data_IF_333357529294
#
_entry.id   IF_333357529294
#
_cell.length_a   1.000
_cell.length_b   1.000
_cell.length_c   1.000
_cell.angle_alpha   90.00
_cell.angle_beta   90.00
_cell.angle_gamma   90.00
#
_symmetry.space_group_name_H-M   'P 1'
#
loop_
_entity.id
_entity.type
_entity.pdbx_description
1 polymer ?
#
# COMPACT_ATOMS: atom_id res chain seq x y z
N UNK A 1 -18.11 -12.44 -16.95
CA UNK A 1 -16.45 -12.08 -17.63
C UNK A 1 -16.06 -11.35 -16.44
N UNK A 2 -15.36 -12.31 -15.56
CA UNK A 2 -14.60 -11.74 -14.40
C UNK A 2 -13.46 -11.06 -15.44
N UNK A 3 -12.99 -10.33 -15.76
CA UNK A 3 -11.89 -9.34 -15.78
C UNK A 3 -11.37 -9.40 -14.94
N UNK A 4 -9.77 -9.38 -14.85
CA UNK A 4 -9.00 -9.03 -14.05
C UNK A 4 -9.08 -7.42 -13.45
N UNK A 5 -9.04 -7.25 -12.42
CA UNK A 5 -9.02 -5.62 -12.38
C UNK A 5 -8.29 -4.76 -12.83
N UNK A 6 -7.97 -3.94 -13.70
CA UNK A 6 -7.33 -3.82 -14.34
C UNK A 6 -6.54 -2.21 -13.90
N UNK A 7 -4.81 -2.34 -13.58
CA UNK A 7 -4.28 -1.62 -12.80
C UNK A 7 -4.12 -0.09 -13.66
N UNK A 8 -4.38 0.42 -12.79
CA UNK A 8 -4.08 2.31 -13.26
C UNK A 8 -2.83 2.83 -12.64
N UNK A 9 -2.61 2.40 -11.20
CA UNK A 9 -0.86 2.88 -11.16
C UNK A 9 -0.27 1.57 -10.31
N UNK A 10 1.02 1.44 -10.23
CA UNK A 10 1.46 0.74 -9.61
C UNK A 10 3.24 1.74 -9.39
N UNK A 11 3.34 0.66 -8.15
CA UNK A 11 4.48 1.57 -7.60
C UNK A 11 5.17 1.17 -6.41
N UNK A 12 6.70 1.42 -5.99
CA UNK A 12 6.86 0.59 -5.12
C UNK A 12 6.98 1.67 -3.96
N UNK A 13 6.77 1.16 -2.30
CA UNK A 13 6.14 2.15 -1.24
C UNK A 13 7.14 1.40 -0.55
N UNK A 14 7.79 2.17 1.12
CA UNK A 14 8.57 1.51 2.02
C UNK A 14 7.56 2.12 3.65
N UNK A 15 7.27 1.48 4.40
CA UNK A 15 6.80 2.23 5.80
C UNK A 15 7.32 2.93 6.13
N UNK A 16 7.11 4.30 6.47
CA UNK A 16 7.75 5.27 7.58
C UNK A 16 9.41 4.90 8.41
N UNK A 17 10.03 4.98 8.62
CA UNK A 17 11.23 5.05 9.33
C UNK A 17 12.21 4.12 9.12
N UNK A 18 13.50 3.80 9.70
CA UNK A 18 14.34 2.65 9.31
C UNK A 18 14.21 1.29 9.45
N UNK A 19 14.08 0.80 8.05
CA UNK A 19 14.06 -0.95 8.37
C UNK A 19 12.53 -1.00 8.12
N UNK A 20 11.56 -0.49 7.53
CA UNK A 20 10.31 0.05 7.42
C UNK A 20 10.45 -0.90 6.26
N UNK A 21 8.73 -1.61 6.46
CA UNK A 21 8.45 -2.94 5.40
C UNK A 21 8.26 -2.28 4.13
N UNK A 22 8.87 -2.94 2.92
CA UNK A 22 8.39 -2.72 1.69
C UNK A 22 7.17 -3.08 0.93
N UNK A 23 6.14 -2.40 0.28
CA UNK A 23 5.36 -3.17 -0.79
C UNK A 23 5.13 -2.30 -1.93
N UNK A 24 4.64 -3.15 -2.84
CA UNK A 24 4.07 -3.22 -4.26
C UNK A 24 2.81 -2.66 -4.00
N UNK A 25 2.45 -1.30 -4.21
CA UNK A 25 0.60 -0.79 -3.93
C UNK A 25 0.46 -0.72 -5.16
N UNK A 26 -0.94 -1.47 -5.60
CA UNK A 26 -1.51 -1.17 -6.94
C UNK A 26 -2.70 -0.24 -6.92
N UNK A 27 -2.99 0.78 -7.56
CA UNK A 27 -4.34 0.79 -7.88
C UNK A 27 -5.32 0.67 -8.65
N UNK A 28 -6.81 0.34 -8.58
CA UNK A 28 -7.46 -0.01 -9.44
C UNK A 28 -8.41 0.45 -9.37
N UNK A 29 -9.93 0.50 -10.17
CA UNK A 29 -11.09 1.12 -9.91
C UNK A 29 -11.83 0.74 -8.84
N UNK A 30 -11.28 -0.19 -8.40
CA UNK A 30 -12.12 -1.46 -7.16
C UNK A 30 -11.84 -1.37 -6.11
N UNK A 31 -10.38 -0.80 -6.29
CA UNK A 31 -9.61 -0.42 -4.72
C UNK A 31 -8.00 -0.36 -4.53
N UNK A 32 -7.48 -0.42 -3.82
CA UNK A 32 -5.89 -0.44 -3.44
C UNK A 32 -5.64 -1.31 -2.86
N UNK A 33 -4.52 -2.03 -3.75
CA UNK A 33 -3.66 -3.72 -3.53
C UNK A 33 -2.50 -3.08 -2.68
N UNK A 34 -2.23 -3.79 -1.80
CA UNK A 34 -0.84 -3.91 -1.36
C UNK A 34 -0.18 -5.60 -1.17
N UNK A 35 1.05 -5.07 -2.10
CA UNK A 35 1.49 -6.82 -1.71
C UNK A 35 2.33 -6.36 -0.61
N UNK A 36 2.85 -7.00 0.10
CA UNK A 36 4.46 -6.85 0.94
C UNK A 36 5.67 -7.30 0.06
N UNK A 37 6.54 -6.31 -0.13
CA UNK A 37 8.01 -7.36 -0.71
C UNK A 37 8.71 -8.00 0.70
N UNK A 38 8.51 -9.30 0.24
CA UNK A 38 10.02 -9.63 1.36
C UNK A 38 11.37 -9.41 0.98
N UNK A 39 12.36 -8.59 1.86
CA UNK A 39 13.46 -8.60 1.69
C UNK A 39 13.86 -9.82 1.79
N UNK A 40 14.49 -10.34 0.40
CA UNK A 40 15.63 -11.32 0.14
C UNK A 40 16.86 -11.12 1.25
N UNK A 41 15.82 -12.11 2.30
CA UNK A 41 17.74 -12.31 3.73
C UNK A 41 18.76 -12.21 2.37
N UNK A 42 19.78 -11.68 2.32
CA UNK A 42 21.43 -12.39 1.80
C UNK A 42 21.50 -13.30 2.75
N UNK A 43 21.45 -14.38 2.67
CA UNK A 43 22.35 -15.47 3.30
C UNK A 43 23.53 -15.58 3.73
N UNK A 44 23.62 -14.41 4.94
CA UNK A 44 24.98 -14.71 5.46
C UNK A 44 24.77 -15.87 7.06
N UNK A 45 25.59 -16.66 6.94
CA UNK A 45 25.49 -17.67 7.96
C UNK A 45 25.53 -17.31 9.01
N UNK A 46 24.59 -17.80 9.82
CA UNK A 46 24.80 -17.72 11.34
C UNK A 46 23.60 -18.31 12.11
N UNK A 47 23.69 -19.71 12.11
CA UNK A 47 22.59 -20.39 12.98
C UNK A 47 22.53 -19.69 14.60
N UNK A 48 21.69 -19.44 14.63
CA UNK A 48 21.14 -19.24 16.26
C UNK A 48 19.38 -18.87 16.08
N UNK A 49 18.81 -20.08 16.41
CA UNK A 49 17.43 -20.64 16.65
C UNK A 49 16.90 -19.26 17.77
N UNK A 50 16.30 -18.46 16.90
CA UNK A 50 15.50 -17.59 17.76
C UNK A 50 14.13 -17.62 17.61
N UNK A 51 13.34 -18.01 18.84
CA UNK A 51 12.23 -18.67 19.31
C UNK A 51 11.06 -18.34 18.00
N UNK A 52 10.23 -18.86 17.30
CA UNK A 52 9.15 -18.43 16.47
C UNK A 52 8.53 -17.38 17.11
N UNK A 53 8.25 -16.25 17.13
CA UNK A 53 7.44 -14.90 17.59
C UNK A 53 6.22 -15.75 16.79
N UNK A 54 5.02 -15.70 17.89
CA UNK A 54 4.44 -16.23 17.45
C UNK A 54 3.02 -15.36 16.24
N UNK A 55 3.38 -16.24 14.92
CA UNK A 55 2.50 -15.83 13.65
C UNK A 55 1.08 -16.15 13.90
N UNK A 56 0.46 -15.30 14.87
CA UNK A 56 -0.93 -15.08 14.75
C UNK A 56 -1.66 -15.23 13.34
N UNK A 57 -2.53 -16.34 13.10
CA UNK A 57 -3.32 -16.71 11.60
C UNK A 57 -3.28 -15.58 10.97
N UNK A 58 -2.83 -14.13 10.93
CA UNK A 58 -2.61 -12.94 9.77
C UNK A 58 -1.46 -13.15 9.52
N UNK A 59 -0.73 -13.68 9.87
CA UNK A 59 0.40 -14.10 9.07
C UNK A 59 0.73 -14.52 7.44
N UNK A 60 -0.32 -15.17 7.53
CA UNK A 60 -0.54 -15.96 6.45
C UNK A 60 -1.70 -15.65 5.53
N UNK A 61 -2.47 -14.15 5.71
CA UNK A 61 -2.95 -13.18 4.91
C UNK A 61 -1.48 -12.13 4.71
N UNK A 62 -0.46 -12.68 4.92
CA UNK A 62 0.71 -11.21 5.26
C UNK A 62 1.17 -10.72 3.86
N UNK A 63 1.48 -11.26 2.63
CA UNK A 63 1.58 -10.97 1.83
C UNK A 63 0.82 -9.97 0.51
N UNK A 64 -0.65 -10.01 1.00
CA UNK A 64 -1.54 -9.08 0.28
C UNK A 64 -2.72 -8.80 0.50
N UNK A 65 -2.52 -7.41 0.59
CA UNK A 65 -4.00 -6.55 1.29
C UNK A 65 -4.74 -5.86 -0.04
N UNK A 66 -5.96 -5.94 0.55
CA UNK A 66 -7.23 -5.48 -0.47
C UNK A 66 -7.92 -4.15 -0.05
N UNK A 67 -7.99 -2.67 -0.14
CA UNK A 67 -8.61 -1.93 0.66
C UNK A 67 -9.62 -1.55 -0.48
N UNK A 68 -10.89 -2.02 -0.74
CA UNK A 68 -11.88 -1.57 -1.56
C UNK A 68 -11.96 0.31 -1.17
N UNK A 69 -12.49 0.77 -2.69
CA UNK A 69 -12.06 2.87 -2.42
C UNK A 69 -13.14 3.02 -1.93
N UNK A 70 -14.49 2.71 -1.76
CA UNK A 70 -15.40 2.86 -0.75
C UNK A 70 -15.17 3.13 0.76
N UNK A 71 -13.40 2.29 1.29
CA UNK A 71 -13.00 2.55 2.65
C UNK A 71 -12.12 3.75 2.79
N UNK A 72 -11.57 4.22 1.56
CA UNK A 72 -11.17 5.24 1.82
C UNK A 72 -11.84 6.31 1.50
N UNK A 73 -11.33 7.32 2.69
CA UNK A 73 -11.77 8.67 3.09
C UNK A 73 -11.60 9.69 2.02
N UNK A 74 -9.92 9.53 2.45
CA UNK A 74 -8.67 10.74 2.05
C UNK A 74 -7.84 10.02 1.48
N UNK A 75 -6.97 11.00 0.83
CA UNK A 75 -5.61 11.00 0.60
C UNK A 75 -4.75 12.07 0.81
N UNK A 76 -3.03 12.44 0.70
CA UNK A 76 -2.48 13.44 0.65
C UNK A 76 -1.12 13.16 0.14
N UNK A 77 -0.03 13.61 -0.69
CA UNK A 77 0.68 13.51 -0.90
C UNK A 77 1.59 14.56 0.03
N UNK A 78 3.07 14.08 0.65
CA UNK A 78 3.87 14.97 1.47
C UNK A 78 4.78 15.25 0.60
N UNK A 79 5.90 16.27 0.97
CA UNK A 79 6.70 16.97 0.13
C UNK A 79 7.94 15.89 0.26
N UNK A 80 7.91 15.20 0.49
CA UNK A 80 9.24 14.16 0.74
C UNK A 80 9.04 12.79 -0.23
N UNK A 81 7.94 12.32 -1.08
CA UNK A 81 7.39 11.42 -1.47
C UNK A 81 6.27 10.90 -0.66
N UNK A 82 5.88 10.96 0.22
CA UNK A 82 5.05 10.66 0.90
C UNK A 82 3.62 10.38 0.50
N UNK A 83 2.94 9.20 0.76
CA UNK A 83 1.56 8.68 0.65
C UNK A 83 0.81 8.70 1.80
N UNK A 84 -0.09 9.40 2.18
CA UNK A 84 -1.15 8.75 3.35
C UNK A 84 -2.50 9.03 2.97
N UNK A 85 -3.15 8.03 3.06
CA UNK A 85 -4.31 7.27 3.30
C UNK A 85 -4.98 7.21 4.71
N UNK A 86 -5.98 7.89 4.34
CA UNK A 86 -7.18 7.77 6.23
C UNK A 86 -8.39 7.01 5.26
N UNK A 87 -8.15 5.92 6.40
CA UNK A 87 -9.43 5.00 5.81
C UNK A 87 -10.10 4.33 6.95
N UNK A 88 -11.36 3.20 6.46
CA UNK A 88 -11.73 2.29 7.37
C UNK A 88 -11.07 1.15 7.20
N UNK A 89 -10.52 0.14 8.25
CA UNK A 89 -10.05 -1.09 8.46
C UNK A 89 -11.17 -1.88 9.18
N UNK A 90 -10.89 -3.19 8.95
CA UNK A 90 -11.95 -4.11 9.39
C UNK A 90 -11.22 -4.18 10.62
N UNK A 91 -12.04 -4.25 11.53
CA UNK A 91 -11.11 -4.58 13.39
C UNK A 91 -11.39 -6.17 13.45
N UNK A 92 -9.78 -6.76 13.32
CA UNK A 92 -9.47 -8.19 13.78
C UNK A 92 -10.59 -8.37 15.11
N UNK A 93 -11.80 -8.79 15.36
CA UNK A 93 -12.32 -9.92 16.11
C UNK A 93 -12.32 -9.30 17.68
N UNK A 94 -12.14 -7.95 17.90
CA UNK A 94 -12.28 -7.86 19.46
C UNK A 94 -13.28 -7.16 19.94
N UNK A 95 -14.21 -7.97 20.48
CA UNK A 95 -15.82 -7.61 20.87
C UNK A 95 -15.78 -6.38 21.56
N UNK A 96 -16.56 -5.38 21.64
CA UNK A 96 -16.50 -4.02 22.56
C UNK A 96 -16.28 -3.01 21.27
N UNK A 97 -16.42 -2.95 19.75
CA UNK A 97 -16.05 -1.53 18.84
C UNK A 97 -16.58 -2.04 17.88
N UNK A 98 -17.01 -0.96 17.22
CA UNK A 98 -17.78 -1.16 15.84
C UNK A 98 -17.13 -2.03 15.03
N UNK A 99 -17.47 -2.35 13.80
CA UNK A 99 -16.54 -3.25 12.83
C UNK A 99 -15.89 -2.97 12.01
N UNK A 100 -15.49 -1.25 11.93
CA UNK A 100 -14.34 -0.99 11.14
C UNK A 100 -13.51 0.03 12.51
N UNK A 101 -12.79 0.35 11.99
CA UNK A 101 -11.49 1.50 12.67
C UNK A 101 -11.09 2.41 11.41
N UNK A 102 -11.26 3.72 11.69
CA UNK A 102 -10.31 4.49 11.10
C UNK A 102 -9.04 4.56 11.55
N UNK A 103 -8.01 4.58 10.59
CA UNK A 103 -6.88 4.61 10.63
C UNK A 103 -6.10 5.49 9.30
N UNK A 104 -4.93 5.87 9.64
CA UNK A 104 -3.90 6.98 8.85
C UNK A 104 -3.26 5.24 8.47
N UNK A 105 -2.92 5.34 7.07
CA UNK A 105 -1.74 4.47 6.54
C UNK A 105 -0.48 5.52 5.84
N UNK A 106 0.45 5.45 6.17
CA UNK A 106 1.86 6.40 5.51
C UNK A 106 2.51 5.48 4.76
N UNK A 107 2.79 5.40 3.19
CA UNK A 107 3.73 5.06 2.77
C UNK A 107 4.64 6.06 2.11
N UNK A 108 5.83 5.68 2.03
CA UNK A 108 6.90 6.38 1.17
C UNK A 108 7.48 5.70 -0.38
N UNK A 109 7.13 6.78 -1.17
CA UNK A 109 7.57 6.51 -2.59
C UNK A 109 8.90 6.00 -2.24
N UNK A 110 9.52 4.73 -2.64
CA UNK A 110 10.61 4.01 -3.41
C UNK A 110 10.80 4.64 -4.81
N UNK A 111 11.17 4.82 -5.48
CA UNK A 111 11.56 5.96 -6.52
C UNK A 111 12.87 4.77 -6.92
N UNK A 112 12.73 4.18 -7.79
CA UNK A 112 13.75 3.57 -8.58
C UNK A 112 14.58 4.99 -9.11
N UNK A 113 16.12 4.48 -9.03
CA UNK A 113 16.71 5.89 -9.68
C UNK A 113 16.60 6.21 -11.13
N UNK A 114 16.18 4.88 -11.52
CA UNK A 114 15.89 5.00 -13.11
C UNK A 114 14.54 5.45 -13.97
N UNK A 115 13.91 5.47 -12.92
CA UNK A 115 12.58 6.24 -13.41
C UNK A 115 12.19 7.84 -14.12
N UNK A 116 12.03 7.92 -15.15
CA UNK A 116 12.41 9.60 -15.57
C UNK A 116 11.22 9.55 -15.78
N UNK A 117 10.75 10.62 -14.56
CA UNK A 117 9.55 10.92 -14.72
C UNK A 117 9.27 11.59 -13.13
N UNK A 118 10.58 12.50 -12.43
CA UNK A 118 9.90 13.59 -11.56
C UNK A 118 10.03 13.16 -9.96
N UNK A 119 10.87 12.27 -9.79
CA UNK A 119 10.94 12.02 -8.17
C UNK A 119 10.05 11.55 -7.16
N UNK A 120 10.42 11.17 -6.40
CA UNK A 120 9.25 10.62 -5.01
C UNK A 120 8.27 11.77 -4.61
N UNK A 121 8.53 13.10 -5.13
CA UNK A 121 7.16 13.96 -4.77
C UNK A 121 6.30 13.99 -5.94
N UNK A 122 6.75 13.83 -6.90
CA UNK A 122 5.72 13.82 -8.17
C UNK A 122 5.03 12.84 -8.85
N UNK A 123 5.71 11.42 -8.07
CA UNK A 123 4.76 9.91 -8.03
C UNK A 123 3.99 10.14 -6.79
N UNK A 124 4.27 10.92 -5.53
CA UNK A 124 3.30 10.06 -4.48
C UNK A 124 2.03 11.87 -4.50
N UNK A 125 2.51 12.45 -5.40
CA UNK A 125 1.38 13.59 -6.10
C UNK A 125 0.40 12.96 -6.79
N UNK A 126 0.84 12.27 -8.29
CA UNK A 126 0.30 11.95 -8.63
C UNK A 126 -0.51 10.48 -8.30
N UNK A 127 -0.36 9.91 -7.49
CA UNK A 127 -1.11 8.61 -6.17
C UNK A 127 -2.03 9.23 -5.86
N UNK A 128 -1.73 10.68 -5.14
CA UNK A 128 -2.57 10.96 -4.35
C UNK A 128 -4.09 12.02 -5.32
N UNK A 129 -3.90 11.96 -6.65
CA UNK A 129 -4.55 13.02 -7.75
C UNK A 129 -5.31 11.91 -8.21
N UNK A 130 -4.76 10.61 -8.14
CA UNK A 130 -5.72 9.43 -9.09
C UNK A 130 -6.16 8.60 -7.94
N UNK A 131 -6.39 8.59 -6.70
CA UNK A 131 -6.91 8.15 -5.49
C UNK A 131 -7.82 9.24 -5.43
N UNK A 132 -8.19 10.66 -5.55
CA UNK A 132 -9.15 11.66 -5.55
C UNK A 132 -9.92 11.61 -6.63
N UNK A 133 -9.43 11.54 -8.10
CA UNK A 133 -10.55 10.92 -9.12
C UNK A 133 -11.17 10.06 -8.59
N UNK A 134 -10.29 9.21 -8.48
CA UNK A 134 -11.65 7.63 -8.03
C UNK A 134 -12.44 7.71 -7.33
N UNK A 135 -12.10 8.52 -5.83
CA UNK A 135 -13.37 8.82 -5.15
C UNK A 135 -14.33 9.77 -5.03
N UNK A 136 -14.07 10.71 -6.39
CA UNK A 136 -14.96 11.30 -7.10
C UNK A 136 -15.62 11.19 -8.18
N UNK A 137 -15.61 9.36 -8.69
CA UNK A 137 -15.89 9.30 -9.43
C UNK A 137 -15.61 9.92 -10.91
N UNK A 138 -14.28 10.39 -11.21
CA UNK A 138 -13.42 10.91 -12.32
C UNK A 138 -12.87 9.41 -12.74
N UNK A 139 -13.13 8.74 -14.37
CA UNK A 139 -12.25 7.94 -14.75
C UNK A 139 -11.08 8.45 -15.00
N UNK A 140 -9.98 7.23 -15.04
CA UNK A 140 -8.87 7.70 -15.06
C UNK A 140 -8.69 7.09 -16.48
N UNK A 141 -7.22 7.56 -17.39
CA UNK A 141 -6.96 7.01 -18.57
C UNK A 141 -5.72 5.25 -18.12
N UNK A 142 -5.86 4.47 -18.15
CA UNK A 142 -4.81 3.66 -18.25
C UNK A 142 -3.46 3.64 -18.10
N UNK A 143 -2.40 3.19 -17.66
CA UNK A 143 -0.92 3.24 -17.78
C UNK A 143 -0.89 2.40 -19.27
N UNK A 144 0.07 2.98 -20.28
CA UNK A 144 0.25 2.07 -20.89
C UNK A 144 1.27 1.55 -20.87
N UNK A 145 1.34 0.18 -20.29
CA UNK A 145 2.18 -1.41 -20.51
C UNK A 145 3.15 -0.83 -20.78
#
# INVERSE_FOLDING_TARGET
MEGEPRTLLRGRFASPGPGGARYELTLSRQGLGARRLEEEEEEDGGGGARPPRRRGAAAAAAGRASLPLRHVLACWAGGMGELALTCYLPRGGRAGGGPYRRMVKTFRVEADEEEEGGGSRALAERWATAIRCLLLGIELPEEPE
#
